data_IF_418182833023
#
_entry.id   IF_418182833023
#
_cell.length_a   1.000
_cell.length_b   1.000
_cell.length_c   1.000
_cell.angle_alpha   90.00
_cell.angle_beta   90.00
_cell.angle_gamma   90.00
#
_symmetry.space_group_name_H-M   'P 1'
#
loop_
_entity.id
_entity.type
_entity.pdbx_description
1 polymer ?
#
# COMPACT_ATOMS: atom_id res chain seq x y z
N UNK A 1 -15.47 14.79 -27.77
CA UNK A 1 -16.53 13.13 -27.53
C UNK A 1 -15.85 12.93 -26.36
N UNK A 2 -16.72 11.85 -25.73
CA UNK A 2 -16.49 11.01 -24.64
C UNK A 2 -16.52 9.71 -25.33
N UNK A 3 -14.99 8.80 -25.06
CA UNK A 3 -14.90 7.54 -25.31
C UNK A 3 -15.49 6.54 -24.48
N UNK A 4 -15.94 5.62 -24.20
CA UNK A 4 -17.05 4.67 -23.05
C UNK A 4 -15.85 3.92 -23.19
N UNK A 5 -15.26 3.31 -22.19
CA UNK A 5 -14.27 2.59 -21.57
C UNK A 5 -14.65 1.55 -20.08
N UNK A 6 -16.06 1.88 -20.08
CA UNK A 6 -17.17 1.73 -18.51
C UNK A 6 -16.94 0.00 -18.41
N UNK A 7 -16.92 -0.35 -19.23
CA UNK A 7 -17.17 -2.21 -19.26
C UNK A 7 -16.19 -2.95 -18.03
N UNK A 8 -17.13 -3.33 -17.03
CA UNK A 8 -15.94 -3.59 -15.94
C UNK A 8 -16.19 -5.49 -15.89
N UNK A 9 -15.63 -6.05 -17.34
CA UNK A 9 -15.47 -7.64 -17.49
C UNK A 9 -14.21 -7.87 -17.37
N UNK A 10 -14.21 -9.18 -16.17
CA UNK A 10 -13.22 -9.58 -15.74
C UNK A 10 -12.26 -9.97 -17.03
N UNK A 11 -12.82 -9.93 -18.52
CA UNK A 11 -11.57 -10.38 -19.38
C UNK A 11 -12.39 -9.30 -20.39
N UNK A 12 -11.91 -8.54 -21.24
CA UNK A 12 -12.16 -8.14 -22.19
C UNK A 12 -11.22 -8.04 -23.51
N UNK A 13 -10.98 -8.78 -24.00
CA UNK A 13 -9.72 -8.98 -25.18
C UNK A 13 -10.37 -7.95 -26.61
N UNK A 14 -11.35 -7.16 -26.89
CA UNK A 14 -12.01 -6.55 -27.62
C UNK A 14 -10.83 -5.09 -28.59
N UNK A 15 -9.37 -5.87 -29.21
CA UNK A 15 -8.80 -4.68 -29.49
C UNK A 15 -7.59 -3.83 -28.23
N UNK A 16 -7.46 -2.80 -27.82
CA UNK A 16 -6.16 -2.20 -27.36
C UNK A 16 -6.37 -1.70 -26.33
N UNK A 17 -5.85 -2.33 -25.09
CA UNK A 17 -6.38 -1.53 -23.69
C UNK A 17 -5.79 -0.36 -23.83
N UNK A 18 -6.77 0.53 -23.81
CA UNK A 18 -7.03 2.18 -24.08
C UNK A 18 -6.77 2.93 -22.19
N UNK A 19 -7.66 1.37 -21.81
CA UNK A 19 -7.58 1.95 -20.02
C UNK A 19 -6.19 2.21 -19.45
N UNK A 20 -5.10 1.42 -19.70
CA UNK A 20 -3.98 1.05 -18.82
C UNK A 20 -3.33 2.65 -19.95
N UNK A 21 -3.15 2.77 -21.05
CA UNK A 21 -3.07 3.91 -21.55
C UNK A 21 -3.39 5.28 -21.00
N UNK A 22 -4.60 5.36 -20.50
CA UNK A 22 -4.86 6.65 -19.68
C UNK A 22 -4.62 6.82 -18.21
N UNK A 23 -4.17 5.60 -17.56
CA UNK A 23 -3.75 5.34 -16.33
C UNK A 23 -2.16 6.04 -16.81
N UNK A 24 -1.74 7.19 -15.74
CA UNK A 24 -0.37 7.55 -14.84
C UNK A 24 -0.57 8.72 -16.29
N UNK A 25 -1.53 9.01 -17.37
CA UNK A 25 -0.99 9.83 -18.58
C UNK A 25 -1.12 11.54 -18.00
N UNK A 26 -1.50 11.75 -16.68
CA UNK A 26 -1.78 13.13 -15.84
C UNK A 26 -2.12 13.73 -16.90
N UNK A 27 -3.34 13.54 -17.60
CA UNK A 27 -4.48 14.64 -18.02
C UNK A 27 -4.03 14.90 -19.40
N UNK A 28 -2.76 14.24 -19.67
CA UNK A 28 -2.37 14.73 -21.08
C UNK A 28 -2.93 14.00 -22.11
N UNK A 29 -3.39 13.10 -21.80
CA UNK A 29 -4.10 12.35 -23.20
C UNK A 29 -5.56 12.70 -23.11
N UNK A 30 -6.18 13.04 -22.24
CA UNK A 30 -7.86 13.53 -21.96
C UNK A 30 -8.14 13.43 -20.43
N UNK A 31 -9.32 13.94 -20.03
CA UNK A 31 -9.81 14.11 -19.11
C UNK A 31 -10.61 12.79 -18.48
N UNK A 32 -10.11 11.85 -17.49
CA UNK A 32 -10.66 11.08 -17.02
C UNK A 32 -12.14 11.63 -16.05
N UNK A 33 -13.27 11.00 -16.88
CA UNK A 33 -14.98 11.94 -16.74
C UNK A 33 -15.69 10.58 -15.53
N UNK A 34 -15.77 9.67 -16.06
CA UNK A 34 -15.97 8.16 -15.12
C UNK A 34 -15.07 6.89 -14.92
N UNK A 35 -14.75 6.02 -13.86
CA UNK A 35 -14.45 5.26 -13.81
C UNK A 35 -14.92 3.95 -13.40
N UNK A 36 -15.03 2.33 -13.96
CA UNK A 36 -15.33 1.05 -12.83
C UNK A 36 -14.42 0.90 -11.69
N UNK A 37 -14.16 0.50 -10.88
CA UNK A 37 -13.22 -0.35 -9.76
C UNK A 37 -13.65 -1.59 -9.62
N UNK A 38 -13.12 -2.14 -9.54
CA UNK A 38 -13.10 -3.77 -8.50
C UNK A 38 -12.67 -3.60 -7.13
N UNK A 39 -14.19 -3.68 -6.64
CA UNK A 39 -13.91 -4.00 -5.01
C UNK A 39 -13.67 -5.63 -4.82
N UNK A 40 -12.66 -5.02 -3.43
CA UNK A 40 -12.18 -6.39 -2.94
C UNK A 40 -13.07 -6.53 -1.51
N UNK A 41 -13.49 -7.90 -0.80
CA UNK A 41 -13.69 -7.27 0.13
C UNK A 41 -12.69 -7.19 1.67
N UNK A 42 -13.40 -6.48 2.73
CA UNK A 42 -12.55 -6.17 3.71
C UNK A 42 -11.88 -8.03 4.29
N UNK A 43 -10.37 -7.16 4.76
CA UNK A 43 -10.03 -8.34 6.00
C UNK A 43 -10.68 -8.84 6.75
N UNK A 44 -10.63 -10.10 7.48
CA UNK A 44 -11.26 -10.46 8.59
C UNK A 44 -11.03 -9.76 10.05
N UNK A 45 -9.43 -9.69 9.83
CA UNK A 45 -8.47 -9.15 10.63
C UNK A 45 -7.81 -7.97 10.18
N UNK A 46 -7.18 -7.39 10.94
CA UNK A 46 -5.57 -6.54 10.47
C UNK A 46 -4.71 -6.58 11.56
N UNK A 47 -3.35 -6.60 11.63
CA UNK A 47 -2.44 -6.00 12.66
C UNK A 47 -1.30 -5.13 11.86
N UNK A 48 -1.17 -4.45 13.02
CA UNK A 48 -0.02 -3.03 12.80
C UNK A 48 0.59 -3.17 13.36
N UNK A 49 1.89 -2.95 13.54
CA UNK A 49 3.40 -2.73 14.35
C UNK A 49 4.19 -1.86 13.42
N UNK A 50 4.74 -1.01 14.63
CA UNK A 50 6.08 -0.22 14.55
C UNK A 50 7.26 -1.13 14.72
N UNK A 51 8.41 -1.26 14.20
CA UNK A 51 9.46 -2.08 14.61
C UNK A 51 10.56 -0.87 14.52
N UNK A 52 11.41 -0.79 15.01
CA UNK A 52 13.24 -0.21 15.29
C UNK A 52 13.78 -1.19 14.26
N UNK A 53 14.86 -0.67 13.34
CA UNK A 53 15.66 -1.76 12.67
C UNK A 53 16.93 -1.26 12.94
N UNK A 54 18.35 -1.57 12.72
CA UNK A 54 19.57 -1.63 13.08
C UNK A 54 19.98 -0.82 11.59
N UNK A 55 19.47 -1.22 10.67
CA UNK A 55 20.01 -1.05 9.21
C UNK A 55 19.04 -1.71 8.30
N UNK A 56 19.23 -1.42 6.73
CA UNK A 56 18.44 -1.43 5.74
C UNK A 56 18.19 -3.22 5.39
N UNK A 57 19.70 -3.76 5.94
CA UNK A 57 18.85 -5.48 5.27
C UNK A 57 18.34 -5.96 6.60
N UNK A 58 18.27 -5.56 7.66
CA UNK A 58 17.00 -6.25 8.26
C UNK A 58 15.96 -5.81 8.00
N UNK A 59 15.59 -4.41 7.25
CA UNK A 59 14.46 -4.68 6.95
C UNK A 59 13.72 -5.32 6.16
N UNK A 60 14.55 -5.29 4.77
CA UNK A 60 14.39 -6.32 3.57
C UNK A 60 14.39 -7.96 4.45
N UNK A 61 15.48 -8.05 5.29
CA UNK A 61 14.85 -9.57 6.07
C UNK A 61 13.85 -9.85 6.78
N UNK A 62 13.31 -8.93 7.44
CA UNK A 62 11.78 -8.46 8.18
C UNK A 62 10.47 -8.58 7.15
N UNK A 63 10.57 -8.04 5.98
CA UNK A 63 9.89 -7.84 4.54
C UNK A 63 9.81 -9.02 4.09
N UNK A 64 10.58 -9.79 3.94
CA UNK A 64 10.88 -11.50 3.40
C UNK A 64 10.13 -12.72 4.47
N UNK A 65 10.78 -12.14 5.42
CA UNK A 65 10.13 -12.92 6.71
C UNK A 65 8.63 -12.74 6.85
N UNK A 66 7.67 -11.57 6.92
CA UNK A 66 6.73 -11.13 6.82
C UNK A 66 5.93 -11.87 6.15
N UNK A 67 6.46 -11.40 4.67
CA UNK A 67 5.35 -12.58 3.29
C UNK A 67 5.56 -13.86 3.29
N UNK A 68 6.78 -14.26 3.38
CA UNK A 68 6.84 -15.81 4.17
C UNK A 68 5.69 -16.33 4.82
N UNK A 69 5.52 -15.84 6.25
CA UNK A 69 5.11 -16.30 7.33
C UNK A 69 3.62 -15.90 7.43
N UNK A 70 3.53 -14.87 6.54
CA UNK A 70 1.70 -15.09 6.38
C UNK A 70 1.27 -14.89 5.24
N UNK A 71 1.73 -15.69 4.48
CA UNK A 71 1.60 -16.17 3.22
C UNK A 71 1.05 -15.13 2.04
N UNK A 72 2.12 -14.04 1.95
CA UNK A 72 2.08 -13.06 1.27
C UNK A 72 0.77 -12.09 1.48
N UNK A 73 0.50 -11.92 2.89
CA UNK A 73 -0.78 -11.35 3.63
C UNK A 73 0.11 -9.88 3.75
N UNK A 74 1.26 -9.32 3.78
CA UNK A 74 1.24 -7.97 3.98
C UNK A 74 0.98 -7.09 2.51
N UNK A 75 0.26 -6.22 3.97
CA UNK A 75 -0.47 -5.16 3.20
C UNK A 75 -0.17 -3.92 3.22
N UNK A 76 0.97 -3.57 3.83
CA UNK A 76 1.86 -2.37 3.69
C UNK A 76 3.24 -2.63 4.91
N UNK A 77 4.35 -1.85 4.27
CA UNK A 77 5.76 -2.42 5.04
C UNK A 77 6.37 -0.76 4.38
N UNK A 78 6.58 0.46 4.98
CA UNK A 78 6.52 1.29 4.99
C UNK A 78 8.19 1.78 5.97
N UNK A 79 9.12 2.04 5.25
CA UNK A 79 10.25 2.71 5.74
C UNK A 79 10.29 4.13 6.38
N UNK A 80 10.78 4.45 7.61
CA UNK A 80 10.79 5.74 7.97
C UNK A 80 12.37 6.06 9.09
N UNK A 81 12.86 7.05 8.56
CA UNK A 81 13.67 7.31 9.01
C UNK A 81 13.85 8.47 10.04
N UNK A 82 15.17 8.93 10.74
CA UNK A 82 14.48 9.85 12.14
C UNK A 82 14.40 11.28 11.42
N UNK A 83 14.02 11.88 10.74
CA UNK A 83 14.03 12.73 9.62
C UNK A 83 12.47 12.73 9.72
N UNK A 84 11.48 11.63 9.73
CA UNK A 84 10.09 11.62 9.57
C UNK A 84 9.45 11.93 11.12
N UNK A 85 10.34 11.18 11.68
CA UNK A 85 9.55 11.23 13.09
C UNK A 85 10.12 12.18 13.84
N UNK A 86 11.19 13.17 13.82
CA UNK A 86 11.50 14.90 14.27
C UNK A 86 10.42 16.02 13.65
N UNK A 87 10.12 15.73 12.40
CA UNK A 87 9.23 16.79 11.98
C UNK A 87 7.65 16.23 12.32
N UNK A 88 7.18 15.08 12.40
CA UNK A 88 5.80 14.62 12.74
C UNK A 88 5.68 14.93 14.32
N UNK A 89 6.83 14.52 15.31
CA UNK A 89 6.94 15.34 16.31
C UNK A 89 6.73 16.90 16.85
N UNK A 90 7.52 17.46 15.87
CA UNK A 90 7.81 18.65 15.75
C UNK A 90 6.40 19.39 15.64
N UNK A 91 6.03 19.02 14.42
CA UNK A 91 4.77 19.99 13.46
C UNK A 91 3.40 19.02 13.79
N UNK A 92 3.38 17.67 13.98
CA UNK A 92 2.13 17.38 14.15
C UNK A 92 1.62 17.33 16.08
N UNK A 93 1.36 18.64 16.40
CA UNK A 93 0.68 17.54 17.84
C UNK A 93 -0.29 17.16 18.61
N UNK A 94 -0.77 16.61 17.55
CA UNK A 94 -2.29 15.55 17.37
C UNK A 94 -1.18 13.85 17.21
N UNK A 95 -0.05 13.83 17.02
CA UNK A 95 0.79 12.75 17.03
C UNK A 95 1.25 11.97 17.85
N UNK A 96 1.18 11.02 18.66
CA UNK A 96 1.91 10.42 19.34
C UNK A 96 3.17 9.47 18.66
N UNK A 97 4.20 10.12 19.02
CA UNK A 97 5.52 9.07 18.40
C UNK A 97 5.28 7.89 18.81
N UNK A 98 5.25 6.55 17.98
CA UNK A 98 5.56 5.46 18.27
C UNK A 98 6.59 4.36 19.21
N UNK A 99 7.77 5.03 19.43
CA UNK A 99 8.58 5.10 20.24
C UNK A 99 9.46 6.84 21.05
N UNK A 100 10.10 6.02 22.01
CA UNK A 100 10.15 7.59 22.97
C UNK A 100 11.20 7.64 22.33
N UNK A 101 12.25 7.57 21.98
CA UNK A 101 13.33 8.22 21.09
C UNK A 101 12.96 7.61 19.50
N UNK A 102 13.34 9.04 18.67
CA UNK A 102 13.18 8.71 17.41
C UNK A 102 14.45 7.89 16.46
N UNK A 103 13.44 6.84 15.80
CA UNK A 103 14.49 5.38 15.36
C UNK A 103 15.67 6.50 14.11
N UNK A 104 16.44 6.09 14.54
CA UNK A 104 17.58 6.12 13.01
C UNK A 104 17.03 5.09 11.69
N UNK A 105 16.12 4.27 11.63
CA UNK A 105 15.51 3.60 10.66
C UNK A 105 14.30 2.28 11.25
N UNK A 106 13.54 3.00 11.10
CA UNK A 106 11.85 2.08 11.68
C UNK A 106 10.92 1.58 10.27
N UNK A 107 10.20 0.57 10.46
CA UNK A 107 8.89 0.33 9.97
C UNK A 107 7.81 0.37 10.30
N UNK A 108 6.41 0.42 9.88
CA UNK A 108 5.43 0.35 10.14
C UNK A 108 5.04 -1.00 8.89
N UNK A 109 4.20 -1.84 9.73
CA UNK A 109 4.04 -3.14 8.92
C UNK A 109 2.74 -3.19 8.95
N UNK A 110 2.04 -3.56 8.35
CA UNK A 110 0.41 -3.89 8.26
C UNK A 110 0.26 -5.58 7.53
N UNK A 111 -0.15 -6.67 8.57
CA UNK A 111 -0.59 -7.59 8.23
C UNK A 111 -2.05 -8.54 8.23
N UNK A 112 -2.58 -8.68 6.87
CA UNK A 112 -4.38 -8.98 6.63
C UNK A 112 -4.20 -10.47 7.27
N UNK A 113 -5.26 -10.93 8.13
CA UNK A 113 -5.73 -12.48 8.82
C UNK A 113 -6.23 -12.92 7.34
N UNK A 114 -5.70 -14.25 7.10
CA UNK A 114 -6.72 -14.94 6.05
C UNK A 114 -8.09 -15.21 6.47
N UNK A 115 -8.55 -14.84 4.69
CA UNK A 115 -9.97 -15.36 4.54
C UNK A 115 -10.30 -16.98 4.58
N UNK A 116 -10.90 -17.65 5.70
CA UNK A 116 -11.19 -19.19 5.14
C UNK A 116 -11.40 -19.41 4.03
N UNK A 117 -12.03 -18.62 2.90
CA UNK A 117 -12.44 -19.09 1.14
C UNK A 117 -10.58 -19.31 0.50
N UNK A 118 -9.53 -18.81 1.26
CA UNK A 118 -8.31 -19.20 0.29
C UNK A 118 -8.09 -20.61 0.91
N UNK A 119 -8.62 -21.39 1.46
CA UNK A 119 -7.80 -22.58 1.60
C UNK A 119 -8.54 -23.81 0.45
#
# INVERSE_FOLDING_TARGET
EVMDLLPALKKDNTGYDLVNLIIGAEGTLGIITAASLALVPPPPALATAMVKLRDLDAALALMNLAQAESGGRVEAFELFGRLHYELCARHLAHVTPPFDEAADLAVMIEIAAGSTDDA
#
